data_IF_412388422708
#
_entry.id   IF_412388422708
#
_cell.length_a   1.000
_cell.length_b   1.000
_cell.length_c   1.000
_cell.angle_alpha   90.00
_cell.angle_beta   90.00
_cell.angle_gamma   90.00
#
_symmetry.space_group_name_H-M   'P 1'
#
loop_
_entity.id
_entity.type
_entity.pdbx_description
1 polymer ?
#
# COMPACT_ATOMS: atom_id res chain seq x y z
N UNK A 1 -10.58 12.87 -2.06
CA UNK A 1 -10.75 10.98 -2.43
C UNK A 1 -9.39 10.74 -3.11
N UNK A 2 -8.89 9.89 -2.34
CA UNK A 2 -7.42 9.39 -2.95
C UNK A 2 -8.25 8.30 -3.47
N UNK A 3 -7.99 8.49 -5.09
CA UNK A 3 -8.24 6.95 -5.57
C UNK A 3 -7.75 5.89 -5.42
N UNK A 4 -8.29 4.80 -5.24
CA UNK A 4 -8.22 3.87 -3.89
C UNK A 4 -6.86 2.85 -4.71
N UNK A 5 -5.63 2.84 -3.08
CA UNK A 5 -4.67 2.03 -4.06
C UNK A 5 -4.95 0.53 -4.76
N UNK A 6 -6.25 0.05 -5.40
CA UNK A 6 -6.20 -1.32 -5.73
C UNK A 6 -6.05 -0.70 -7.13
N UNK A 7 -5.97 0.54 -7.63
CA UNK A 7 -5.12 0.92 -8.77
C UNK A 7 -4.09 0.88 -8.78
N UNK A 8 -3.34 0.70 -7.52
CA UNK A 8 -1.51 1.08 -7.82
C UNK A 8 -1.53 -0.70 -8.19
N UNK A 9 -2.24 -1.47 -8.60
CA UNK A 9 -2.08 -2.74 -9.27
C UNK A 9 -2.08 -2.74 -10.96
N UNK A 10 -0.76 -2.83 -11.62
CA UNK A 10 -0.61 -2.72 -12.74
C UNK A 10 -1.73 -3.69 -13.80
N UNK A 11 -2.76 -4.21 -13.18
CA UNK A 11 -3.67 -5.18 -13.73
C UNK A 11 -5.36 -4.92 -13.53
N UNK A 12 -5.79 -5.49 -14.08
CA UNK A 12 -7.18 -5.55 -13.56
C UNK A 12 -7.82 -6.10 -12.92
N UNK A 13 -8.30 -5.18 -11.73
CA UNK A 13 -9.33 -5.87 -10.55
C UNK A 13 -10.90 -5.35 -10.66
N UNK A 14 -11.53 -6.24 -10.14
CA UNK A 14 -13.43 -6.06 -10.56
C UNK A 14 -13.55 -4.53 -9.73
N UNK A 15 -13.88 -3.73 -10.20
CA UNK A 15 -14.07 -2.29 -10.16
C UNK A 15 -15.30 -2.33 -8.38
N UNK A 16 -15.93 -3.40 -8.17
CA UNK A 16 -16.69 -3.68 -6.72
C UNK A 16 -15.06 -3.56 -6.11
N UNK A 17 -14.44 -4.45 -6.50
CA UNK A 17 -13.33 -4.40 -5.02
C UNK A 17 -12.32 -3.02 -5.06
N UNK A 18 -12.52 -2.41 -6.42
CA UNK A 18 -11.42 -1.03 -6.04
C UNK A 18 -12.48 -0.36 -5.01
N UNK A 19 -13.85 -0.96 -5.18
CA UNK A 19 -14.59 0.45 -3.99
C UNK A 19 -14.82 -0.29 -2.53
N UNK A 20 -14.52 -1.48 -2.22
CA UNK A 20 -14.12 -2.10 -0.96
C UNK A 20 -13.86 -1.65 0.28
N UNK A 21 -14.35 -0.87 0.80
CA UNK A 21 -13.78 -0.20 2.02
C UNK A 21 -13.35 -1.73 2.56
N UNK A 22 -11.91 -2.14 2.95
CA UNK A 22 -11.54 -3.80 2.99
C UNK A 22 -11.35 -3.57 4.70
N UNK A 23 -11.94 -3.09 5.32
CA UNK A 23 -12.14 -2.54 7.00
C UNK A 23 -12.13 -4.31 7.48
N UNK A 24 -11.50 -4.58 8.86
CA UNK A 24 -11.60 -5.51 9.39
C UNK A 24 -13.12 -5.26 10.42
N UNK A 25 -13.30 -6.65 11.16
CA UNK A 25 -14.53 -6.49 11.65
C UNK A 25 -14.10 -5.86 12.90
N UNK A 26 -12.75 -6.34 13.61
CA UNK A 26 -12.21 -5.90 14.59
C UNK A 26 -10.73 -4.89 14.59
N UNK A 27 -10.36 -4.14 15.14
CA UNK A 27 -9.24 -3.63 15.28
C UNK A 27 -8.15 -4.86 15.18
N UNK A 28 -7.10 -4.82 14.07
CA UNK A 28 -6.18 -5.82 14.15
C UNK A 28 -4.84 -6.03 15.41
N UNK A 29 -4.62 -7.05 16.09
CA UNK A 29 -3.95 -6.60 17.55
C UNK A 29 -2.38 -6.80 17.17
N UNK A 30 -1.98 -7.20 16.23
CA UNK A 30 -0.81 -7.40 15.31
C UNK A 30 -0.44 -7.52 14.01
N UNK A 31 0.51 -7.34 13.49
CA UNK A 31 0.58 -7.29 12.40
C UNK A 31 0.55 -8.57 11.14
N UNK A 32 0.11 -9.99 12.10
CA UNK A 32 -0.04 -10.82 11.31
C UNK A 32 -1.45 -11.04 11.47
N UNK A 33 -2.29 -10.89 12.61
CA UNK A 33 -3.76 -10.71 12.42
C UNK A 33 -3.95 -9.85 11.13
N UNK A 34 -3.75 -8.63 10.86
CA UNK A 34 -3.88 -7.62 10.01
C UNK A 34 -3.72 -8.10 8.39
N UNK A 35 -2.26 -9.05 8.04
CA UNK A 35 -1.63 -9.92 7.23
C UNK A 35 -2.72 -10.98 6.61
N UNK A 36 -3.28 -11.84 8.17
CA UNK A 36 -4.28 -12.81 8.02
C UNK A 36 -5.68 -12.03 7.28
N UNK A 37 -5.82 -11.06 7.31
CA UNK A 37 -7.07 -10.75 7.18
C UNK A 37 -7.29 -10.12 6.03
N UNK A 38 -5.97 -9.74 5.07
CA UNK A 38 -5.77 -9.34 4.10
C UNK A 38 -5.33 -10.99 3.29
N UNK A 39 -5.06 -11.91 3.56
CA UNK A 39 -4.82 -12.91 3.22
C UNK A 39 -5.96 -13.93 2.69
N UNK A 40 -6.73 -13.62 3.87
CA UNK A 40 -8.38 -14.04 2.96
C UNK A 40 -9.02 -13.25 1.72
N UNK A 41 -8.07 -11.92 1.74
CA UNK A 41 -8.61 -11.31 0.63
C UNK A 41 -8.10 -11.69 -1.26
N UNK A 42 -6.59 -12.14 -0.64
CA UNK A 42 -5.71 -11.96 -1.79
C UNK A 42 -6.53 -12.55 -3.08
N UNK A 43 -7.58 -13.61 -3.20
CA UNK A 43 -8.24 -14.50 -4.13
C UNK A 43 -8.69 -13.33 -5.28
N UNK A 44 -8.78 -12.05 -4.55
CA UNK A 44 -9.80 -10.94 -5.06
C UNK A 44 -8.99 -9.98 -5.54
N UNK A 45 -7.49 -10.59 -5.78
CA UNK A 45 -6.74 -9.28 -6.16
C UNK A 45 -5.93 -10.09 -6.98
N UNK A 46 -6.19 -11.52 -7.40
CA UNK A 46 -5.00 -12.00 -8.08
C UNK A 46 -5.31 -11.63 -9.50
N UNK A 47 -4.24 -11.45 -10.42
CA UNK A 47 -4.63 -11.22 -11.87
C UNK A 47 -5.14 -12.46 -13.05
N UNK A 48 -5.66 -12.70 -13.49
CA UNK A 48 -6.40 -13.26 -14.09
C UNK A 48 -4.90 -14.87 -14.95
N UNK A 49 -3.63 -14.48 -14.80
CA UNK A 49 -2.73 -15.29 -15.03
C UNK A 49 -1.81 -16.08 -14.00
N UNK A 50 -2.26 -15.98 -12.91
CA UNK A 50 -2.22 -15.98 -11.71
C UNK A 50 -1.65 -17.79 -11.61
N UNK A 51 -2.92 -18.44 -11.77
CA UNK A 51 -2.64 -19.92 -11.75
C UNK A 51 -1.96 -20.29 -12.83
N UNK A 52 -1.44 -19.88 -14.10
CA UNK A 52 -0.28 -20.26 -14.56
C UNK A 52 1.15 -19.74 -14.10
N UNK A 53 1.21 -19.06 -13.41
CA UNK A 53 2.46 -18.93 -12.34
C UNK A 53 2.70 -20.12 -11.77
N UNK A 54 4.11 -20.48 -11.68
CA UNK A 54 4.64 -21.27 -10.54
C UNK A 54 4.38 -20.81 -9.37
N UNK A 55 4.60 -22.00 -8.34
CA UNK A 55 4.19 -21.72 -7.18
C UNK A 55 5.16 -20.70 -6.33
N UNK A 56 6.27 -20.28 -6.42
CA UNK A 56 6.98 -19.12 -6.07
C UNK A 56 6.74 -18.49 -7.06
N UNK A 57 6.05 -17.65 -7.63
CA UNK A 57 5.57 -16.80 -8.33
C UNK A 57 4.60 -15.95 -7.82
N UNK A 58 3.31 -17.27 -7.60
CA UNK A 58 2.08 -17.25 -7.03
C UNK A 58 2.20 -16.57 -5.46
N UNK A 59 3.54 -17.26 -4.64
CA UNK A 59 3.41 -16.67 -3.73
C UNK A 59 4.05 -14.95 -3.57
N UNK A 60 5.07 -15.14 -4.46
CA UNK A 60 5.66 -13.02 -4.55
C UNK A 60 4.71 -12.52 -5.01
N UNK A 61 3.58 -12.78 -5.71
CA UNK A 61 2.27 -12.24 -6.66
C UNK A 61 1.45 -11.63 -5.14
N UNK A 62 0.83 -12.67 -4.51
CA UNK A 62 0.31 -12.88 -3.00
C UNK A 62 1.04 -11.70 -2.05
N UNK A 63 2.51 -11.72 -2.04
CA UNK A 63 3.04 -10.60 -1.00
C UNK A 63 3.38 -9.57 -1.32
N UNK A 64 2.87 -9.18 -2.92
CA UNK A 64 3.08 -7.86 -3.74
C UNK A 64 1.53 -7.61 -3.55
N UNK A 65 0.63 -8.37 -3.33
CA UNK A 65 -0.82 -7.77 -3.49
C UNK A 65 -1.24 -7.44 -1.78
N UNK A 66 -0.16 -8.13 -0.63
CA UNK A 66 -0.22 -7.82 0.46
C UNK A 66 0.26 -6.48 0.95
N UNK A 67 1.33 -6.34 0.17
CA UNK A 67 2.50 -5.15 0.84
C UNK A 67 0.96 -3.35 0.08
N UNK A 68 0.20 -3.58 -1.12
CA UNK A 68 0.02 -2.86 -1.48
C UNK A 68 -1.45 -2.63 -0.69
N UNK A 69 -2.17 -4.03 -0.08
CA UNK A 69 -3.26 -3.60 1.09
C UNK A 69 -2.77 -3.11 1.88
N UNK A 70 -1.35 -3.29 2.56
CA UNK A 70 -1.16 -2.83 4.22
C UNK A 70 -1.02 -1.68 4.01
N UNK A 71 -0.33 -0.80 2.57
CA UNK A 71 -0.58 0.71 2.20
C UNK A 71 -1.84 1.21 1.80
N UNK A 72 -2.45 0.81 1.09
CA UNK A 72 -4.11 0.99 1.22
C UNK A 72 -4.55 1.54 2.77
N UNK A 73 -4.63 0.13 3.88
CA UNK A 73 -4.94 0.38 5.17
C UNK A 73 -4.01 1.35 5.91
N UNK A 74 -3.17 1.30 5.53
CA UNK A 74 -1.92 2.77 6.00
C UNK A 74 -2.72 4.01 5.42
N UNK A 75 -3.12 4.12 4.23
CA UNK A 75 -3.52 5.62 3.93
C UNK A 75 -4.62 6.14 4.09
N UNK A 76 -5.53 4.97 4.70
CA UNK A 76 -7.33 5.22 4.63
C UNK A 76 -7.08 5.46 6.44
N UNK A 77 -6.49 4.79 6.87
CA UNK A 77 -6.13 4.74 8.70
C UNK A 77 -7.02 5.79 9.44
N UNK A 78 -6.69 7.31 8.81
CA UNK A 78 -7.61 8.74 9.38
C UNK A 78 -8.96 8.46 8.96
N UNK A 79 -9.28 7.93 7.50
CA UNK A 79 -10.44 7.72 7.37
C UNK A 79 -11.91 7.06 8.17
N UNK A 80 -10.53 5.67 8.30
CA UNK A 80 -11.31 4.36 9.34
C UNK A 80 -11.90 5.27 10.90
N UNK A 81 -11.02 5.99 11.05
CA UNK A 81 -10.89 6.69 12.36
C UNK A 81 -12.25 7.38 12.65
N UNK A 82 -12.72 8.59 11.63
CA UNK A 82 -13.12 9.46 11.23
C UNK A 82 -14.62 8.67 11.14
N UNK A 83 -14.89 7.72 10.40
CA UNK A 83 -15.76 7.00 9.91
C UNK A 83 -16.68 5.82 11.24
N UNK A 84 -15.81 5.99 12.37
CA UNK A 84 -15.75 4.78 13.61
C UNK A 84 -15.72 3.48 13.21
N UNK A 85 -14.78 3.29 12.17
CA UNK A 85 -14.35 1.63 11.93
C UNK A 85 -12.94 1.19 12.43
N UNK A 86 -13.05 0.03 12.65
CA UNK A 86 -11.72 -0.57 12.97
C UNK A 86 -10.47 -0.20 12.00
N UNK A 87 -9.65 0.22 12.74
CA UNK A 87 -8.10 1.04 11.90
C UNK A 87 -7.66 -0.15 11.16
N UNK A 88 -7.44 -0.10 10.26
CA UNK A 88 -6.71 -1.29 9.23
C UNK A 88 -4.63 -1.23 9.59
N UNK A 89 -4.62 -0.60 11.23
CA UNK A 89 -3.76 -0.64 11.17
C UNK A 89 -3.14 -1.80 12.82
N UNK A 90 -2.07 -2.44 13.22
CA UNK A 90 -1.76 -3.61 14.33
C UNK A 90 -2.07 -2.57 15.16
N UNK A 91 -2.80 -2.81 16.43
CA UNK A 91 -3.01 -1.90 17.54
C UNK A 91 -1.49 -2.08 18.70
N UNK A 92 -1.31 -3.20 18.53
CA UNK A 92 0.16 -3.64 19.49
C UNK A 92 1.56 -2.29 18.63
N UNK A 93 1.42 -2.18 17.47
CA UNK A 93 2.42 -1.18 17.27
C UNK A 93 2.47 0.20 17.13
N UNK A 94 1.05 0.22 16.90
CA UNK A 94 0.46 2.08 17.75
C UNK A 94 0.80 2.08 19.40
N UNK A 95 0.66 1.23 19.82
CA UNK A 95 0.89 1.12 21.40
C UNK A 95 2.15 1.26 21.86
N UNK A 96 3.01 0.66 21.19
CA UNK A 96 4.32 0.50 20.94
C UNK A 96 5.14 1.68 20.93
N UNK A 97 4.33 2.03 20.01
CA UNK A 97 4.94 4.02 19.49
C UNK A 97 4.67 4.49 20.10
N UNK A 98 3.85 4.72 20.86
CA UNK A 98 2.77 6.02 21.87
C UNK A 98 1.79 6.92 20.73
N UNK A 99 1.18 6.09 19.41
CA UNK A 99 0.49 6.49 18.72
C UNK A 99 -0.65 6.45 19.20
N UNK A 100 -1.39 7.23 20.04
CA UNK A 100 -2.94 7.41 20.26
C UNK A 100 -3.96 8.02 19.58
N UNK A 101 -5.05 7.98 19.52
CA UNK A 101 -6.06 8.33 19.04
C UNK A 101 -6.35 9.76 18.50
N UNK A 102 -5.91 10.56 19.95
CA UNK A 102 -5.51 12.02 19.68
C UNK A 102 -4.81 12.48 18.65
N UNK A 103 -3.65 11.63 17.90
CA UNK A 103 -2.90 12.03 16.99
C UNK A 103 -3.82 11.63 15.30
N UNK A 104 -4.55 11.00 15.56
CA UNK A 104 -5.48 10.73 14.45
C UNK A 104 -6.66 12.32 14.28
N UNK A 105 -7.20 12.17 15.66
CA UNK A 105 -8.57 13.03 15.73
C UNK A 105 -7.56 15.23 15.52
N UNK A 106 -6.62 15.10 16.32
CA UNK A 106 -5.52 16.16 16.35
C UNK A 106 -5.10 16.75 15.03
N UNK A 107 -4.94 15.85 13.93
CA UNK A 107 -3.90 15.34 12.82
C UNK A 107 -2.09 15.40 13.63
N UNK A 108 -1.91 15.32 14.68
CA UNK A 108 -0.80 15.58 15.34
C UNK A 108 0.45 14.80 14.51
N UNK A 109 1.08 15.74 14.32
CA UNK A 109 2.48 14.56 13.48
C UNK A 109 3.74 15.06 14.12
N UNK A 110 3.62 14.28 14.60
CA UNK A 110 4.88 14.59 16.26
C UNK A 110 6.21 13.33 16.00
N UNK A 111 7.15 13.56 16.76
CA UNK A 111 8.04 12.34 16.72
C UNK A 111 7.52 11.01 16.86
N UNK A 112 6.23 11.05 17.52
CA UNK A 112 6.11 9.55 18.03
C UNK A 112 5.27 8.47 16.48
N UNK A 113 4.78 9.57 15.85
CA UNK A 113 3.98 9.31 14.41
C UNK A 113 4.75 9.70 13.38
N UNK A 114 5.47 9.87 13.44
CA UNK A 114 6.85 10.02 12.19
C UNK A 114 7.58 8.88 12.71
N UNK A 115 7.97 8.31 13.62
CA UNK A 115 8.77 7.11 14.31
C UNK A 115 7.65 5.94 13.54
N UNK A 116 6.63 6.14 13.73
CA UNK A 116 5.44 4.92 13.55
C UNK A 116 5.31 4.76 11.91
N UNK A 117 5.28 6.05 11.19
CA UNK A 117 5.35 5.63 9.61
C UNK A 117 6.73 5.74 9.39
N UNK A 118 7.34 5.81 9.60
CA UNK A 118 8.96 5.08 8.86
C UNK A 118 8.89 4.19 9.28
N UNK A 119 8.68 3.09 10.72
CA UNK A 119 8.75 1.71 10.98
C UNK A 119 7.71 0.62 9.81
N UNK A 120 6.34 1.26 9.53
CA UNK A 120 5.60 1.30 8.98
C UNK A 120 5.35 0.90 7.56
N UNK A 121 5.96 1.73 6.75
CA UNK A 121 6.55 1.89 5.64
C UNK A 121 8.17 1.07 5.68
N UNK A 122 9.20 0.78 6.59
CA UNK A 122 9.36 -0.26 6.82
C UNK A 122 9.28 -1.36 6.49
N UNK A 123 8.14 -1.91 7.07
CA UNK A 123 7.31 -3.14 7.01
C UNK A 123 6.93 -3.77 5.46
N UNK A 124 6.34 -2.26 5.45
CA UNK A 124 5.74 -2.80 3.69
C UNK A 124 6.83 -2.59 2.62
N UNK A 125 8.16 -2.25 2.68
CA UNK A 125 9.56 -2.14 2.02
C UNK A 125 9.69 -3.69 1.77
N UNK A 126 9.91 -4.12 3.47
CA UNK A 126 9.78 -5.71 3.63
C UNK A 126 9.39 -6.88 2.79
N UNK A 127 7.95 -6.24 2.81
CA UNK A 127 6.89 -7.29 2.18
C UNK A 127 7.23 -7.34 0.66
N UNK A 128 7.77 -6.00 0.19
CA UNK A 128 7.91 -5.23 -1.25
C UNK A 128 9.32 -6.04 -1.97
N UNK A 129 10.07 -6.37 -1.13
CA UNK A 129 11.70 -6.71 -1.39
C UNK A 129 11.07 -8.17 -2.10
N UNK A 130 10.40 -9.19 -1.05
CA UNK A 130 10.00 -10.65 -1.40
C UNK A 130 9.79 -10.55 -2.88
N UNK A 131 9.01 -9.63 -3.43
CA UNK A 131 8.04 -9.22 -4.32
C UNK A 131 9.29 -9.13 -5.88
N UNK A 132 10.34 -8.24 -5.54
CA UNK A 132 11.42 -7.92 -6.70
C UNK A 132 11.75 -8.88 -7.39
N UNK A 133 11.68 -10.03 -7.33
CA UNK A 133 12.30 -10.57 -8.54
C UNK A 133 11.52 -11.27 -9.43
N UNK A 134 9.82 -10.90 -9.13
CA UNK A 134 9.32 -10.86 -10.70
C UNK A 134 9.35 -9.82 -11.38
N UNK A 135 9.73 -8.80 -11.21
CA UNK A 135 10.10 -7.68 -12.41
C UNK A 135 11.76 -8.17 -13.23
N UNK A 136 12.19 -9.29 -12.95
CA UNK A 136 13.16 -9.51 -14.03
C UNK A 136 13.39 -9.97 -15.83
N UNK A 137 11.65 -10.88 -15.82
CA UNK A 137 11.31 -11.26 -17.14
C UNK A 137 10.89 -9.33 -17.40
N UNK A 138 11.84 -9.33 -19.00
CA UNK A 138 11.73 -7.94 -19.41
C UNK A 138 9.99 -7.40 -19.80
N UNK A 139 9.51 -8.36 -20.53
CA UNK A 139 7.92 -8.35 -21.08
C UNK A 139 6.80 -8.86 -19.97
N UNK A 140 7.33 -9.41 -19.41
CA UNK A 140 6.21 -10.22 -18.76
C UNK A 140 6.17 -9.60 -17.46
N UNK A 141 7.08 -9.13 -16.67
CA UNK A 141 7.60 -8.24 -15.51
C UNK A 141 7.12 -6.81 -15.33
N UNK A 142 6.75 -6.35 -16.22
CA UNK A 142 6.48 -4.91 -16.44
C UNK A 142 5.50 -4.47 -15.43
N UNK A 143 4.27 -5.25 -15.31
CA UNK A 143 3.35 -4.96 -14.57
C UNK A 143 3.68 -5.47 -13.43
N UNK A 144 4.32 -5.77 -12.58
CA UNK A 144 4.85 -6.15 -11.48
C UNK A 144 6.22 -4.64 -10.79
N UNK A 145 6.89 -4.54 -11.92
CA UNK A 145 7.72 -3.32 -11.60
C UNK A 145 6.73 -2.53 -11.55
N UNK A 146 5.93 -1.52 -12.12
CA UNK A 146 4.84 -0.66 -12.62
C UNK A 146 4.34 -0.24 -11.01
N UNK A 147 3.76 -1.44 -10.19
CA UNK A 147 2.93 -1.46 -9.22
C UNK A 147 4.32 -1.58 -8.18
N UNK A 148 5.26 -1.79 -8.03
CA UNK A 148 6.50 -1.77 -7.08
C UNK A 148 6.60 -0.40 -6.95
N UNK A 149 7.13 0.64 -8.40
CA UNK A 149 7.64 1.42 -8.49
C UNK A 149 6.36 2.53 -8.03
N UNK A 150 5.36 2.19 -8.05
CA UNK A 150 4.10 3.45 -7.56
C UNK A 150 4.50 3.31 -6.19
N UNK A 151 3.76 2.16 -5.52
CA UNK A 151 4.20 1.80 -3.95
C UNK A 151 5.13 2.44 -3.44
N UNK A 152 6.59 2.33 -3.67
CA UNK A 152 7.91 2.74 -3.25
C UNK A 152 7.75 4.88 -3.46
N UNK A 153 6.93 5.22 -4.52
CA UNK A 153 6.83 6.57 -4.87
C UNK A 153 6.04 7.00 -3.87
N UNK A 154 4.76 6.42 -3.53
CA UNK A 154 3.87 6.53 -2.34
C UNK A 154 4.46 6.95 -1.13
N UNK A 155 5.25 5.61 -1.16
CA UNK A 155 5.67 5.87 1.04
C UNK A 155 6.94 6.61 0.57
N UNK A 156 7.81 6.90 -0.01
CA UNK A 156 9.13 8.34 0.00
C UNK A 156 7.96 9.41 0.14
N UNK A 157 7.24 9.34 -0.98
CA UNK A 157 6.12 10.69 -1.01
C UNK A 157 5.58 10.96 0.99
N UNK A 158 4.99 9.59 1.37
CA UNK A 158 4.53 10.17 2.72
C UNK A 158 5.60 9.94 3.81
N UNK A 159 7.09 9.40 3.64
CA UNK A 159 8.00 9.48 4.75
C UNK A 159 8.13 11.12 4.54
N UNK A 160 8.84 12.11 3.43
CA UNK A 160 8.93 13.15 2.90
C UNK A 160 8.15 14.54 3.57
N UNK A 161 6.67 14.08 3.32
CA UNK A 161 5.84 14.69 4.21
C UNK A 161 5.02 13.60 4.67
N UNK A 162 4.89 13.59 6.26
CA UNK A 162 3.92 13.27 7.14
C UNK A 162 2.40 13.77 7.06
N UNK A 163 2.66 15.39 6.94
CA UNK A 163 1.20 15.64 7.31
C UNK A 163 0.32 15.45 5.83
N UNK A 164 0.87 14.75 4.77
CA UNK A 164 0.16 14.51 3.70
C UNK A 164 -1.30 13.42 4.76
N UNK A 165 -0.78 12.30 5.38
CA UNK A 165 -1.70 11.93 5.68
C UNK A 165 -3.24 12.73 6.07
N UNK A 166 -3.15 13.65 6.49
CA UNK A 166 -4.77 14.12 7.13
C UNK A 166 -4.75 15.03 6.05
N UNK A 167 -4.46 15.12 4.77
CA UNK A 167 -4.97 15.99 4.18
C UNK A 167 -5.77 15.17 2.92
N UNK A 168 -7.11 15.63 2.59
CA UNK A 168 -8.11 14.93 2.17
C UNK A 168 -8.27 14.97 0.59
N UNK A 169 -7.36 16.35 0.06
CA UNK A 169 -7.10 16.84 -1.29
C UNK A 169 -6.18 16.50 -1.71
N UNK A 170 -5.87 15.78 -2.67
CA UNK A 170 -4.73 15.41 -3.60
C UNK A 170 -4.51 17.04 -3.83
N UNK A 171 -4.00 17.83 -3.81
CA UNK A 171 -3.44 19.14 -4.23
C UNK A 171 -2.54 18.78 -4.79
N UNK A 172 -1.82 18.25 -5.94
CA UNK A 172 -1.09 18.14 -6.66
C UNK A 172 -1.38 18.21 -8.19
N UNK A 173 -0.87 19.12 -8.91
CA UNK A 173 -1.09 20.14 -10.43
C UNK A 173 -1.21 18.64 -11.12
N UNK A 174 -1.99 18.23 -12.16
CA UNK A 174 -2.29 17.36 -13.17
C UNK A 174 -1.25 17.09 -13.88
N UNK A 175 -0.31 17.91 -14.37
CA UNK A 175 0.77 18.24 -14.48
C UNK A 175 2.35 17.28 -13.86
N UNK A 176 1.98 17.47 -12.96
CA UNK A 176 3.30 16.95 -12.32
C UNK A 176 3.30 15.37 -11.82
N UNK A 177 1.86 14.79 -12.00
CA UNK A 177 1.64 13.29 -11.93
C UNK A 177 1.73 12.70 -13.56
N UNK A 178 1.47 13.36 -14.47
CA UNK A 178 1.66 12.70 -15.72
C UNK A 178 3.20 12.86 -15.90
N UNK A 179 4.25 13.50 -15.57
CA UNK A 179 5.54 13.78 -15.47
C UNK A 179 6.02 12.10 -14.53
N UNK A 180 5.58 12.37 -13.40
CA UNK A 180 6.02 10.80 -12.55
C UNK A 180 5.64 9.78 -13.14
N UNK A 181 4.05 9.83 -13.23
CA UNK A 181 4.04 8.97 -14.02
C UNK A 181 4.73 8.31 -15.23
N UNK A 182 4.65 9.13 -16.57
CA UNK A 182 5.83 9.12 -17.57
C UNK A 182 7.22 8.43 -17.07
N UNK A 183 7.58 9.15 -16.03
CA UNK A 183 9.01 8.82 -15.45
C UNK A 183 9.07 7.78 -14.93
N UNK A 184 7.92 7.28 -14.42
CA UNK A 184 7.86 5.49 -13.37
C UNK A 184 7.57 4.76 -15.12
N UNK A 185 6.99 4.86 -16.05
CA UNK A 185 6.71 4.28 -16.87
C UNK A 185 8.14 3.97 -17.76
N UNK A 186 8.92 5.24 -18.12
CA UNK A 186 10.58 5.54 -18.57
C UNK A 186 11.18 4.48 -17.56
N UNK A 187 11.26 4.51 -16.50
CA UNK A 187 12.40 3.78 -15.66
C UNK A 187 11.93 2.53 -15.86
N UNK A 188 10.92 2.21 -15.76
CA UNK A 188 10.45 0.38 -16.38
C UNK A 188 11.17 0.07 -17.20
N UNK A 189 10.55 0.81 -18.48
CA UNK A 189 11.16 0.49 -19.64
C UNK A 189 12.38 0.51 -20.23
N UNK A 190 13.30 1.53 -19.18
CA UNK A 190 14.74 1.85 -20.01
C UNK A 190 15.72 1.04 -19.02
N UNK A 191 14.95 0.41 -17.68
CA UNK A 191 16.31 -0.18 -16.84
C UNK A 191 16.21 -1.59 -17.40
N UNK A 192 17.70 -1.23 -18.88
CA UNK A 192 18.31 -2.19 -19.43
C UNK A 192 19.61 -3.09 -18.30
N UNK A 193 18.99 -4.18 -18.67
CA UNK A 193 20.33 -5.33 -17.81
C UNK A 193 21.24 -5.07 -16.75
#
# INVERSE_FOLDING_TARGET
MIRRVAALLAWPVDARLQNAPLVPVTEPANLGDLIAHYRARLPAFRPAWFDHLDKTDQARVDGLITAVLMLDGWLDAHADVVAGRAMRLPADMLDTMRVTESHWQEKRVDFAFRRFNEHFAGQIRGVLQGAAPLGRPCLAGWRYRLTIARVEQVLRERQVDPSLWFRDSPSRAPVTRIVAGARIAWRVLTSRG
#
